data_IF_595284053368
#
_entry.id   IF_595284053368
#
_cell.length_a   1.000
_cell.length_b   1.000
_cell.length_c   1.000
_cell.angle_alpha   90.00
_cell.angle_beta   90.00
_cell.angle_gamma   90.00
#
_symmetry.space_group_name_H-M   'P 1'
#
loop_
_entity.id
_entity.type
_entity.pdbx_description
1 polymer ?
#
# COMPACT_ATOMS: atom_id res chain seq x y z
N UNK A 1 -2.96 0.74 -36.53
CA UNK A 1 -2.16 1.15 -35.06
C UNK A 1 -1.12 0.37 -34.87
N UNK A 2 -0.10 0.52 -34.28
CA UNK A 2 1.17 0.00 -33.30
C UNK A 2 0.45 -0.17 -31.55
N UNK A 3 0.92 -1.74 -31.16
CA UNK A 3 0.37 -2.26 -30.15
C UNK A 3 0.83 -1.04 -29.17
N UNK A 4 2.08 0.34 -29.28
CA UNK A 4 2.69 1.18 -28.80
C UNK A 4 1.24 2.28 -28.72
N UNK A 5 0.60 2.24 -29.56
CA UNK A 5 -0.49 3.38 -29.76
C UNK A 5 -1.80 2.53 -29.00
N UNK A 6 -1.97 1.53 -29.22
CA UNK A 6 -2.83 1.02 -27.85
C UNK A 6 -2.56 0.67 -26.73
N UNK A 7 -1.25 0.59 -27.00
CA UNK A 7 -1.51 0.72 -24.87
C UNK A 7 -1.41 1.88 -24.62
N UNK A 8 -0.95 3.10 -25.18
CA UNK A 8 -1.22 4.49 -24.55
C UNK A 8 -2.33 4.84 -24.71
N UNK A 9 -3.28 4.52 -25.40
CA UNK A 9 -4.89 4.87 -26.00
C UNK A 9 -5.60 3.93 -24.25
N UNK A 10 -5.36 2.48 -23.91
CA UNK A 10 -5.50 2.19 -23.15
C UNK A 10 -5.23 2.21 -21.66
N UNK A 11 -4.37 3.36 -21.49
CA UNK A 11 -3.70 4.24 -20.30
C UNK A 11 -4.38 5.22 -20.05
N UNK A 12 -4.76 5.72 -21.16
CA UNK A 12 -5.46 7.38 -21.25
C UNK A 12 -7.17 6.98 -20.55
N UNK A 13 -7.50 5.76 -21.11
CA UNK A 13 -8.93 5.17 -20.85
C UNK A 13 -9.18 4.89 -19.74
N UNK A 14 -7.87 4.01 -18.67
CA UNK A 14 -7.95 3.77 -17.60
C UNK A 14 -7.85 5.03 -16.49
N UNK A 15 -6.86 6.04 -17.13
CA UNK A 15 -6.91 7.35 -16.31
C UNK A 15 -8.28 7.86 -15.88
N UNK A 16 -9.07 8.25 -17.10
CA UNK A 16 -10.43 8.54 -17.24
C UNK A 16 -11.12 7.62 -16.52
N UNK A 17 -11.25 6.36 -16.66
CA UNK A 17 -12.34 5.70 -15.89
C UNK A 17 -12.19 6.12 -14.40
N UNK A 18 -10.64 5.98 -14.20
CA UNK A 18 -10.70 6.61 -12.83
C UNK A 18 -10.57 7.47 -12.08
N UNK A 19 -10.86 8.73 -12.82
CA UNK A 19 -11.11 10.10 -12.33
C UNK A 19 -12.75 9.82 -12.40
N UNK A 20 -13.72 9.39 -12.93
CA UNK A 20 -14.93 9.63 -13.09
C UNK A 20 -15.43 8.76 -11.93
N UNK A 21 -14.98 7.54 -12.08
CA UNK A 21 -15.72 7.28 -10.56
C UNK A 21 -14.99 7.50 -9.21
N UNK A 22 -13.42 7.96 -9.42
CA UNK A 22 -13.30 9.04 -7.98
C UNK A 22 -14.31 10.02 -7.88
N UNK A 23 -14.46 10.37 -8.53
CA UNK A 23 -15.30 11.58 -8.92
C UNK A 23 -17.36 11.23 -7.96
N UNK A 24 -17.35 10.09 -8.60
CA UNK A 24 -18.86 9.76 -8.02
C UNK A 24 -18.75 8.86 -6.65
N UNK A 25 -17.27 8.61 -6.26
CA UNK A 25 -17.46 8.62 -5.09
C UNK A 25 -17.01 9.42 -4.30
N UNK A 26 -16.86 10.59 -4.19
CA UNK A 26 -16.76 12.07 -3.95
C UNK A 26 -17.83 12.26 -3.41
N UNK A 27 -19.05 11.91 -4.75
CA UNK A 27 -20.02 12.57 -4.46
C UNK A 27 -20.80 11.37 -3.80
N UNK A 28 -20.83 10.24 -3.50
CA UNK A 28 -21.22 9.53 -2.27
C UNK A 28 -20.72 9.64 -0.85
N UNK A 29 -19.64 9.96 -0.77
CA UNK A 29 -18.83 10.18 0.44
C UNK A 29 -20.07 11.24 1.02
N UNK A 30 -20.69 12.82 0.22
CA UNK A 30 -21.39 13.39 0.48
C UNK A 30 -22.74 13.34 1.05
N UNK A 31 -22.82 12.73 0.07
CA UNK A 31 -24.46 12.00 0.08
C UNK A 31 -24.72 11.08 1.00
N UNK A 32 -24.20 10.14 1.46
CA UNK A 32 -23.88 8.92 2.86
C UNK A 32 -23.34 9.70 4.47
N UNK A 33 -22.95 10.84 4.05
CA UNK A 33 -21.85 11.57 4.96
C UNK A 33 -21.33 11.35 5.67
N UNK A 34 -20.30 10.53 4.77
CA UNK A 34 -19.27 9.63 5.50
C UNK A 34 -17.64 10.19 6.30
N UNK A 35 -17.79 10.57 7.75
CA UNK A 35 -16.81 11.12 8.17
C UNK A 35 -15.24 10.77 7.23
N UNK A 36 -14.36 11.49 7.58
CA UNK A 36 -13.12 11.75 7.19
C UNK A 36 -11.83 10.72 7.31
N UNK A 37 -12.15 10.37 9.00
CA UNK A 37 -11.82 9.59 9.81
C UNK A 37 -12.60 8.30 10.19
N UNK A 38 -13.24 7.80 9.38
CA UNK A 38 -14.12 6.40 8.77
C UNK A 38 -12.92 5.59 9.35
N UNK A 39 -13.52 4.52 10.38
CA UNK A 39 -12.04 3.31 10.47
C UNK A 39 -12.95 2.16 10.73
N UNK A 40 -12.52 1.23 9.64
CA UNK A 40 -13.50 0.08 9.59
C UNK A 40 -14.96 0.02 8.34
N UNK A 41 -15.68 -0.66 8.42
CA UNK A 41 -17.01 -0.98 7.32
C UNK A 41 -18.31 -0.20 7.49
N UNK A 42 -18.75 0.11 7.10
CA UNK A 42 -20.11 0.91 7.24
C UNK A 42 -20.75 0.39 5.60
N UNK A 43 -22.35 -0.24 6.08
CA UNK A 43 -23.20 -0.83 5.13
C UNK A 43 -24.47 -0.37 5.17
N UNK A 44 -24.26 0.42 3.86
CA UNK A 44 -25.69 0.97 3.69
C UNK A 44 -26.78 0.85 2.50
N UNK A 45 -27.79 0.57 2.64
CA UNK A 45 -28.78 0.29 1.11
C UNK A 45 -29.71 1.21 0.67
N UNK A 46 -28.83 1.60 -0.35
CA UNK A 46 -30.01 2.80 -0.82
C UNK A 46 -30.72 2.19 -2.40
N UNK A 47 -31.70 2.94 -3.06
CA UNK A 47 -31.61 2.58 -4.09
C UNK A 47 -31.82 0.99 -4.84
N UNK A 48 -31.99 -0.05 -3.88
CA UNK A 48 -31.98 -1.43 -3.99
C UNK A 48 -30.46 -2.10 -4.09
N UNK A 49 -29.78 -0.85 -3.70
CA UNK A 49 -28.19 -1.38 -3.93
C UNK A 49 -27.83 -1.60 -2.57
N UNK A 50 -26.80 -2.33 -2.25
CA UNK A 50 -26.03 -2.42 -1.20
C UNK A 50 -24.79 -1.97 -1.09
N UNK A 51 -24.38 -0.73 -0.65
CA UNK A 51 -23.50 0.14 -0.75
C UNK A 51 -22.08 -0.60 0.39
N UNK A 52 -21.21 -1.16 0.70
CA UNK A 52 -20.11 -1.45 1.36
C UNK A 52 -19.14 0.22 1.49
N UNK A 53 -18.95 0.59 2.36
CA UNK A 53 -18.03 1.85 2.44
C UNK A 53 -16.66 1.40 3.89
N UNK A 54 -15.66 1.33 3.38
CA UNK A 54 -14.76 1.10 3.93
C UNK A 54 -13.64 1.99 4.30
N UNK A 55 -12.94 2.47 5.29
CA UNK A 55 -12.84 3.39 5.90
C UNK A 55 -11.18 3.02 6.63
N UNK A 56 -10.05 3.34 5.77
CA UNK A 56 -8.76 3.02 6.39
C UNK A 56 -7.78 4.38 6.73
N UNK A 57 -7.17 4.14 7.72
CA UNK A 57 -6.51 4.87 8.00
C UNK A 57 -5.16 4.48 7.99
N UNK A 58 -4.42 5.02 7.56
CA UNK A 58 -2.83 4.96 7.05
C UNK A 58 -1.93 5.09 8.11
N UNK A 59 -1.46 4.62 8.96
CA UNK A 59 -0.58 4.68 10.03
C UNK A 59 1.08 4.13 9.45
N UNK A 60 1.58 5.51 9.51
CA UNK A 60 2.83 4.95 9.79
C UNK A 60 4.14 5.33 10.63
N UNK A 61 5.33 4.10 10.99
CA UNK A 61 5.48 4.28 11.65
C UNK A 61 7.32 4.68 11.67
N UNK A 62 7.69 5.82 12.20
CA UNK A 62 9.05 5.74 12.00
C UNK A 62 9.67 5.01 13.02
N UNK A 63 10.47 4.14 12.69
CA UNK A 63 10.93 2.83 13.83
C UNK A 63 11.85 3.88 14.48
N UNK A 64 12.96 4.65 14.40
CA UNK A 64 13.89 4.96 14.90
C UNK A 64 13.64 5.98 15.76
N UNK A 65 12.58 6.99 15.86
CA UNK A 65 11.74 8.13 16.66
C UNK A 65 11.66 6.95 17.39
N UNK A 66 10.65 6.36 16.97
CA UNK A 66 9.74 5.13 18.00
C UNK A 66 10.52 4.62 19.27
N UNK A 67 11.59 4.42 19.09
CA UNK A 67 12.62 3.47 19.46
C UNK A 67 13.31 5.00 20.75
N UNK A 68 13.72 5.97 19.98
CA UNK A 68 13.94 6.84 21.01
C UNK A 68 13.27 7.33 22.22
N UNK A 69 11.68 7.61 21.46
CA UNK A 69 10.97 8.12 22.20
C UNK A 69 10.23 7.33 23.38
N UNK A 70 10.36 5.85 23.29
CA UNK A 70 10.35 4.70 23.78
C UNK A 70 11.64 4.33 25.12
N UNK A 71 12.65 4.83 24.69
CA UNK A 71 13.99 4.80 25.73
C UNK A 71 13.98 6.00 26.40
N UNK A 72 13.24 7.24 26.29
CA UNK A 72 12.96 8.52 26.85
C UNK A 72 11.90 8.40 27.70
N UNK A 73 10.93 7.53 27.76
CA UNK A 73 9.82 7.78 28.63
C UNK A 73 9.75 6.36 29.04
N UNK A 74 10.63 5.65 29.02
CA UNK A 74 11.06 4.31 30.04
C UNK A 74 9.95 3.28 29.20
N UNK A 75 9.57 3.52 28.26
CA UNK A 75 8.08 2.16 27.71
C UNK A 75 8.79 1.42 26.47
N UNK A 76 10.59 0.90 26.84
CA UNK A 76 10.89 0.20 25.65
C UNK A 76 10.43 -1.78 25.71
N UNK A 77 9.89 -1.99 27.08
CA UNK A 77 9.31 -3.36 27.28
C UNK A 77 8.31 -3.50 26.52
N UNK A 78 7.36 -2.55 26.32
CA UNK A 78 6.06 -2.32 25.28
C UNK A 78 6.13 -2.45 24.10
N UNK A 79 7.54 -2.02 23.42
CA UNK A 79 7.30 -2.06 22.01
C UNK A 79 6.72 -3.31 21.36
N UNK A 80 6.96 -4.79 21.72
CA UNK A 80 7.20 -5.83 21.50
C UNK A 80 5.55 -6.26 21.19
N UNK A 81 4.88 -5.53 21.85
CA UNK A 81 3.45 -6.02 22.31
C UNK A 81 2.24 -4.80 21.88
N UNK A 82 2.73 -3.67 21.30
CA UNK A 82 2.34 -2.46 20.92
C UNK A 82 3.27 -2.86 19.68
N UNK A 83 3.50 -2.87 19.25
CA UNK A 83 3.87 -3.01 17.37
C UNK A 83 4.81 -4.17 17.20
N UNK A 84 4.70 -4.65 15.74
CA UNK A 84 4.99 -5.69 15.03
C UNK A 84 6.01 -5.51 14.34
N UNK A 85 6.94 -6.09 15.04
CA UNK A 85 8.34 -5.79 13.92
C UNK A 85 8.43 -6.74 12.77
N UNK A 86 8.73 -6.95 11.16
CA UNK A 86 8.92 -7.35 10.47
C UNK A 86 10.41 -7.82 9.59
N UNK A 87 10.71 -8.49 9.17
CA UNK A 87 11.99 -8.42 8.88
C UNK A 87 11.84 -8.11 7.43
N UNK A 88 12.67 -6.92 6.82
CA UNK A 88 12.90 -6.65 5.39
C UNK A 88 13.94 -6.90 4.72
N UNK A 89 14.55 -7.43 3.60
CA UNK A 89 15.69 -7.62 3.43
C UNK A 89 16.36 -5.97 2.82
N UNK A 90 17.43 -5.82 3.54
CA UNK A 90 18.25 -4.48 2.78
C UNK A 90 18.79 -5.18 1.49
N UNK A 91 18.71 -4.73 0.17
CA UNK A 91 19.10 -5.17 -1.05
C UNK A 91 20.63 -4.91 -1.24
N UNK A 92 20.83 -3.75 -0.73
CA UNK A 92 22.15 -3.25 -0.60
C UNK A 92 23.15 -3.97 -0.36
N UNK A 93 22.85 -4.29 1.56
CA UNK A 93 23.41 -4.75 2.31
C UNK A 93 23.63 -6.62 1.94
N UNK A 94 22.36 -6.84 1.69
CA UNK A 94 22.42 -8.20 0.92
C UNK A 94 23.29 -8.84 -0.08
N UNK A 95 22.98 -8.36 -1.32
CA UNK A 95 24.08 -7.95 -2.27
C UNK A 95 25.82 -8.14 -2.07
N UNK A 96 25.95 -7.24 -1.11
CA UNK A 96 26.96 -7.34 -0.73
C UNK A 96 27.83 -8.26 0.49
N UNK A 97 26.74 -9.07 0.83
CA UNK A 97 27.18 -10.01 1.81
C UNK A 97 27.77 -11.20 1.02
N UNK A 98 28.78 -11.86 1.82
CA UNK A 98 29.46 -12.87 1.47
C UNK A 98 28.15 -14.27 1.31
N UNK A 99 28.71 -15.01 0.39
CA UNK A 99 27.23 -15.93 0.15
C UNK A 99 27.51 -17.51 1.11
N UNK A 100 28.33 -17.44 1.94
CA UNK A 100 28.14 -18.04 3.24
C UNK A 100 27.18 -17.68 4.47
N UNK A 101 27.29 -16.68 4.45
CA UNK A 101 26.00 -16.04 5.13
C UNK A 101 24.78 -15.42 4.89
N UNK A 102 24.56 -15.32 3.02
CA UNK A 102 23.06 -15.44 2.91
C UNK A 102 22.47 -16.46 2.17
N UNK A 103 23.62 -17.52 1.81
CA UNK A 103 22.83 -19.00 1.64
C UNK A 103 22.26 -19.82 2.09
N UNK A 104 22.50 -19.73 3.67
CA UNK A 104 21.63 -20.51 4.85
C UNK A 104 20.26 -19.47 4.72
N UNK A 105 20.51 -18.43 5.03
CA UNK A 105 19.04 -17.43 5.06
C UNK A 105 18.04 -17.67 3.47
N UNK A 106 19.05 -17.84 2.90
CA UNK A 106 17.60 -18.60 1.33
C UNK A 106 16.40 -18.92 1.62
N UNK A 107 16.33 -20.14 2.10
CA UNK A 107 14.93 -21.30 2.97
C UNK A 107 14.11 -19.83 3.46
N UNK A 108 14.60 -19.06 3.95
CA UNK A 108 13.02 -18.37 4.90
C UNK A 108 12.99 -17.62 3.91
N UNK A 109 13.10 -17.32 2.38
CA UNK A 109 12.62 -16.47 1.47
C UNK A 109 12.34 -16.96 0.08
N UNK A 110 11.04 -16.65 0.08
CA UNK A 110 10.34 -17.02 -0.56
C UNK A 110 10.32 -15.82 -2.33
N UNK A 111 11.22 -16.14 -3.50
CA UNK A 111 11.18 -14.68 -4.43
C UNK A 111 10.22 -15.19 -5.25
N UNK A 112 9.44 -14.30 -5.60
CA UNK A 112 8.31 -14.65 -6.96
C UNK A 112 8.79 -13.88 -7.86
N UNK A 113 8.84 -13.65 -9.44
CA UNK A 113 8.68 -12.46 -10.19
C UNK A 113 7.75 -12.34 -10.31
N UNK A 114 7.65 -10.73 -10.41
CA UNK A 114 6.88 -9.51 -10.77
C UNK A 114 6.07 -9.36 -11.81
N UNK A 115 5.03 -9.16 -12.07
CA UNK A 115 5.24 -8.82 -13.91
C UNK A 115 5.55 -7.56 -13.91
N UNK A 116 6.30 -8.06 -15.10
CA UNK A 116 6.84 -6.37 -15.75
C UNK A 116 6.04 -5.10 -16.01
N UNK A 117 6.61 -4.06 -15.59
CA UNK A 117 5.77 -2.56 -15.77
C UNK A 117 6.35 -2.12 -16.64
N UNK A 118 5.62 -1.34 -17.84
CA UNK A 118 6.17 -0.75 -18.96
C UNK A 118 5.71 0.62 -19.11
N UNK A 119 6.30 1.38 -19.19
CA UNK A 119 6.33 2.93 -19.18
C UNK A 119 6.45 3.52 -20.59
N UNK A 120 5.74 3.68 -21.38
CA UNK A 120 5.70 3.98 -22.98
C UNK A 120 5.50 5.74 -23.05
N UNK A 121 6.53 6.05 -23.98
CA UNK A 121 6.37 7.80 -24.02
C UNK A 121 6.78 8.02 -25.32
N UNK A 122 6.06 8.67 -25.91
CA UNK A 122 5.64 9.41 -27.50
C UNK A 122 7.22 10.32 -27.77
N UNK A 123 8.08 10.03 -28.55
CA UNK A 123 8.84 10.74 -28.40
C UNK A 123 8.67 11.80 -29.55
#
# INVERSE_FOLDING_TARGET
MSLFDEWLTAKADEAAATKRRREIEDQLVKLFEVPENLEGTRNVEAEQFKVKIEGRINRKVNSEKLQELAAEHGLTEHLSSLFRWKPEINMTAWKASDASITSPLMDAITATPGRPSFTITKV
#
